data_IF_437483247281
#
_entry.id   IF_437483247281
#
_cell.length_a   1.000
_cell.length_b   1.000
_cell.length_c   1.000
_cell.angle_alpha   90.00
_cell.angle_beta   90.00
_cell.angle_gamma   90.00
#
_symmetry.space_group_name_H-M   'P 1'
#
loop_
_entity.id
_entity.type
_entity.pdbx_description
1 polymer ?
#
# COMPACT_ATOMS: atom_id res chain seq x y z
N UNK A 1 14.24 8.67 -1.86
CA UNK A 1 12.70 8.66 -1.96
C UNK A 1 12.33 8.20 -3.98
N UNK A 2 12.04 7.46 -4.48
CA UNK A 2 11.42 7.55 -5.83
C UNK A 2 10.33 7.09 -5.79
N UNK A 3 9.78 8.43 -7.05
CA UNK A 3 8.90 8.64 -7.22
C UNK A 3 8.59 8.78 -8.75
N UNK A 4 6.99 8.40 -9.35
CA UNK A 4 6.37 8.54 -10.46
C UNK A 4 7.02 9.74 -11.25
N UNK A 5 7.79 10.06 -12.49
CA UNK A 5 7.65 11.12 -13.02
C UNK A 5 5.95 12.03 -13.13
N UNK A 6 5.41 11.34 -12.95
CA UNK A 6 4.31 12.29 -13.46
C UNK A 6 3.42 11.88 -11.78
N UNK A 7 3.67 11.50 -10.72
CA UNK A 7 2.87 12.03 -9.11
C UNK A 7 3.03 13.69 -8.88
N UNK A 8 1.68 13.58 -8.33
CA UNK A 8 1.10 14.36 -7.93
C UNK A 8 1.71 15.29 -6.53
N UNK A 9 1.98 16.68 -7.14
CA UNK A 9 2.86 17.14 -5.97
C UNK A 9 2.35 16.89 -3.99
N UNK A 10 1.07 17.26 -4.25
CA UNK A 10 0.88 16.93 -2.86
C UNK A 10 0.52 15.40 -2.52
N UNK A 11 0.51 14.70 -3.40
CA UNK A 11 0.70 13.36 -2.76
C UNK A 11 2.14 13.10 -2.38
N UNK A 12 2.83 14.02 -3.25
CA UNK A 12 4.46 13.56 -3.07
C UNK A 12 4.71 13.98 -1.15
N UNK A 13 3.98 15.43 -1.07
CA UNK A 13 4.55 16.13 -0.06
C UNK A 13 3.49 15.39 1.07
N UNK A 14 2.61 14.59 1.25
CA UNK A 14 1.74 13.40 1.61
C UNK A 14 2.90 12.46 2.60
N UNK A 15 3.71 11.98 1.21
CA UNK A 15 4.60 10.75 1.47
C UNK A 15 6.12 10.92 1.78
N UNK A 16 6.12 12.67 1.88
CA UNK A 16 7.31 12.81 2.52
C UNK A 16 7.11 13.18 4.14
N UNK A 17 5.84 13.58 4.43
CA UNK A 17 5.24 13.88 5.74
C UNK A 17 5.28 12.64 6.62
N UNK A 18 4.73 11.62 5.65
CA UNK A 18 4.51 10.08 6.29
C UNK A 18 5.91 9.69 6.88
N UNK A 19 6.95 9.93 5.75
CA UNK A 19 8.33 9.65 6.11
C UNK A 19 8.76 9.89 7.17
N UNK A 20 8.38 11.10 6.95
CA UNK A 20 9.17 11.83 8.52
C UNK A 20 8.85 11.52 9.79
N UNK A 21 7.28 11.18 9.63
CA UNK A 21 6.82 10.66 11.08
C UNK A 21 7.02 9.46 11.12
N UNK A 22 7.30 8.42 10.34
CA UNK A 22 8.09 7.60 10.70
C UNK A 22 9.47 7.56 10.94
N UNK A 23 10.17 8.37 10.41
CA UNK A 23 11.72 8.69 11.47
C UNK A 23 11.75 8.96 12.56
N UNK A 24 10.51 9.92 13.14
CA UNK A 24 9.88 10.07 14.35
C UNK A 24 9.78 9.19 15.49
N UNK A 25 8.85 8.10 15.01
CA UNK A 25 8.18 7.05 15.74
C UNK A 25 9.32 6.27 15.74
N UNK A 26 10.09 5.65 14.46
CA UNK A 26 10.86 4.51 14.74
C UNK A 26 10.28 3.06 14.38
N UNK A 27 11.12 2.44 14.59
CA UNK A 27 10.02 0.87 14.87
C UNK A 27 9.75 0.82 16.38
N UNK A 28 8.40 0.19 16.27
CA UNK A 28 8.28 -0.04 17.66
C UNK A 28 9.11 -0.86 18.59
N UNK A 29 9.22 -0.61 20.10
CA UNK A 29 10.39 -1.73 20.84
C UNK A 29 9.08 -2.20 21.62
N UNK A 30 9.54 -3.32 22.19
CA UNK A 30 8.98 -4.30 23.47
C UNK A 30 8.29 -3.54 23.97
N UNK A 31 8.47 -2.50 24.73
CA UNK A 31 8.12 -1.55 25.63
C UNK A 31 6.81 -1.02 25.59
N UNK A 32 6.54 -0.82 23.88
CA UNK A 32 4.88 -0.52 23.29
C UNK A 32 4.08 -1.86 23.85
N UNK A 33 2.77 -2.22 24.31
CA UNK A 33 2.06 -3.41 24.79
C UNK A 33 1.86 -3.79 23.93
N UNK A 34 1.15 -2.75 23.08
CA UNK A 34 0.75 -3.70 20.87
C UNK A 34 1.77 -4.67 20.26
N UNK A 35 3.32 -4.43 20.88
CA UNK A 35 4.05 -4.56 20.04
C UNK A 35 5.51 -5.87 21.28
N UNK A 36 4.60 -5.89 22.37
CA UNK A 36 5.53 -6.60 23.57
C UNK A 36 6.23 -8.25 22.61
N UNK A 37 5.55 -8.50 21.88
CA UNK A 37 5.95 -9.80 21.84
C UNK A 37 6.23 -9.33 19.89
N UNK A 38 5.92 -8.91 19.54
CA UNK A 38 6.57 -8.75 18.12
C UNK A 38 8.47 -8.35 18.48
N UNK A 39 8.46 -9.30 17.30
CA UNK A 39 10.79 -9.16 17.21
C UNK A 39 10.59 -8.43 15.66
N UNK A 40 11.04 -7.06 15.45
CA UNK A 40 11.51 -6.52 14.50
C UNK A 40 12.76 -6.42 14.07
N UNK A 41 13.63 -7.38 14.36
CA UNK A 41 15.06 -6.74 14.32
C UNK A 41 15.77 -7.55 12.95
N UNK A 42 14.72 -8.30 12.86
CA UNK A 42 14.86 -9.01 11.17
C UNK A 42 14.44 -7.78 9.78
N UNK A 43 13.66 -6.72 10.53
CA UNK A 43 13.04 -5.65 9.70
C UNK A 43 14.31 -4.50 9.38
N UNK A 44 15.41 -4.60 10.21
CA UNK A 44 16.82 -3.55 10.54
C UNK A 44 17.78 -4.51 9.56
N UNK A 45 17.89 -5.39 9.08
CA UNK A 45 18.93 -6.59 8.96
C UNK A 45 18.50 -6.97 7.24
N UNK A 46 17.49 -6.59 6.72
CA UNK A 46 17.16 -6.80 5.42
C UNK A 46 17.11 -5.07 4.27
N UNK A 47 17.92 -5.14 3.27
CA UNK A 47 17.83 -4.42 2.11
C UNK A 47 16.10 -4.79 1.29
N UNK A 48 15.80 -3.43 1.31
CA UNK A 48 14.49 -3.43 0.66
C UNK A 48 14.45 -2.47 -0.77
N UNK A 49 13.58 -3.10 -1.49
CA UNK A 49 13.30 -2.29 -2.63
C UNK A 49 11.97 -1.68 -3.10
N UNK A 50 11.40 -1.12 -3.90
CA UNK A 50 10.32 -0.37 -4.12
C UNK A 50 9.93 -1.56 -4.81
N UNK A 51 8.82 -1.98 -5.10
CA UNK A 51 8.31 -3.09 -6.35
C UNK A 51 7.36 -2.01 -7.03
N UNK A 52 7.76 -1.81 -8.69
CA UNK A 52 6.89 -1.34 -9.54
C UNK A 52 6.50 -1.99 -10.54
N UNK A 53 5.43 -1.20 -11.09
CA UNK A 53 4.46 -2.07 -12.56
C UNK A 53 5.47 -2.79 -13.45
N UNK A 54 6.34 -2.36 -13.59
CA UNK A 54 7.32 -2.52 -14.67
C UNK A 54 8.21 -3.92 -14.27
N UNK A 55 8.48 -3.91 -12.81
CA UNK A 55 9.51 -4.97 -12.43
C UNK A 55 8.46 -6.54 -11.96
N UNK A 56 7.13 -6.63 -12.36
CA UNK A 56 6.30 -7.56 -11.71
C UNK A 56 7.24 -8.85 -12.11
N UNK A 57 6.75 -10.39 -11.46
CA UNK A 57 7.03 -10.92 -12.26
C UNK A 57 6.07 -11.31 -13.01
N UNK A 58 6.69 -12.71 -14.00
CA UNK A 58 5.34 -13.31 -15.13
C UNK A 58 4.37 -13.85 -14.08
N UNK A 59 3.47 -13.42 -14.82
CA UNK A 59 1.88 -13.89 -14.16
C UNK A 59 1.73 -15.27 -13.92
N UNK A 60 1.19 -15.76 -12.77
CA UNK A 60 1.07 -17.16 -13.15
C UNK A 60 -0.22 -17.36 -13.94
N UNK A 61 -0.18 -18.79 -14.59
CA UNK A 61 -0.89 -19.18 -15.47
C UNK A 61 -2.21 -19.56 -14.42
N UNK A 62 -2.08 -19.84 -12.86
CA UNK A 62 -3.10 -20.52 -12.47
C UNK A 62 -3.26 -19.95 -11.18
N UNK A 63 -4.14 -18.94 -10.75
CA UNK A 63 -3.83 -18.25 -9.26
C UNK A 63 -4.81 -19.87 -8.25
N UNK A 64 -3.89 -20.19 -7.58
CA UNK A 64 -3.72 -20.69 -6.28
C UNK A 64 -5.13 -20.47 -5.07
N UNK A 65 -5.82 -21.64 -4.26
CA UNK A 65 -6.48 -20.80 -3.38
C UNK A 65 -7.47 -20.06 -3.92
N UNK A 66 -8.01 -20.44 -5.11
CA UNK A 66 -9.24 -19.49 -5.63
C UNK A 66 -10.43 -20.10 -4.71
N UNK A 67 -11.55 -19.48 -4.10
CA UNK A 67 -12.53 -19.71 -3.18
C UNK A 67 -13.88 -19.44 -3.80
N UNK A 68 -14.52 -21.00 -4.12
CA UNK A 68 -15.94 -20.82 -4.95
C UNK A 68 -16.69 -20.06 -4.41
N UNK A 69 -17.01 -19.65 -5.18
CA UNK A 69 -18.59 -18.43 -5.53
C UNK A 69 -18.19 -17.00 -5.34
N UNK A 70 -16.46 -16.74 -4.92
CA UNK A 70 -16.34 -15.11 -4.84
C UNK A 70 -15.41 -14.53 -6.27
N UNK A 71 -15.26 -13.39 -6.12
CA UNK A 71 -15.20 -12.45 -7.08
C UNK A 71 -13.58 -12.03 -6.79
N UNK A 72 -12.53 -12.03 -7.12
CA UNK A 72 -10.87 -11.80 -7.31
C UNK A 72 -10.69 -10.72 -7.63
N UNK A 73 -9.87 -10.16 -6.77
CA UNK A 73 -8.98 -8.77 -6.97
C UNK A 73 -8.11 -9.14 -6.63
N UNK A 74 -6.94 -9.47 -7.45
CA UNK A 74 -5.49 -9.78 -8.12
C UNK A 74 -4.74 -8.29 -7.25
N UNK A 75 -3.83 -8.31 -6.69
CA UNK A 75 -2.52 -7.53 -6.38
C UNK A 75 -1.47 -7.75 -6.56
N UNK A 76 -0.17 -8.38 -7.20
CA UNK A 76 1.08 -8.65 -6.91
C UNK A 76 1.97 -7.68 -6.43
N UNK A 77 2.74 -7.86 -5.64
CA UNK A 77 3.39 -6.83 -5.06
C UNK A 77 2.90 -5.34 -5.16
N UNK A 78 1.47 -4.80 -4.48
CA UNK A 78 1.15 -4.15 -4.01
C UNK A 78 0.53 -3.40 -5.90
N UNK A 79 0.52 -3.99 -6.65
CA UNK A 79 -0.09 -3.82 -8.42
C UNK A 79 -0.76 -4.51 -8.53
N UNK A 80 -2.26 -4.07 -9.04
CA UNK A 80 -3.89 -4.44 -9.26
C UNK A 80 -3.56 -5.08 -10.56
N UNK A 81 -4.10 -6.42 -10.94
CA UNK A 81 -3.84 -7.25 -12.20
C UNK A 81 -5.52 -7.74 -12.58
N UNK A 82 -5.77 -6.43 -13.47
CA UNK A 82 -7.32 -6.47 -13.89
C UNK A 82 -7.28 -7.53 -14.61
N UNK A 83 -6.25 -8.13 -15.56
CA UNK A 83 -6.19 -9.08 -16.55
C UNK A 83 -6.90 -10.49 -15.79
N UNK A 84 -6.48 -10.48 -14.19
CA UNK A 84 -6.57 -11.71 -13.47
C UNK A 84 -7.34 -11.75 -12.17
N UNK A 85 -8.32 -10.48 -12.37
CA UNK A 85 -9.72 -9.87 -11.75
C UNK A 85 -11.03 -10.39 -12.27
N UNK A 86 -11.76 -10.48 -11.56
CA UNK A 86 -12.87 -10.91 -11.59
C UNK A 86 -14.15 -9.71 -11.00
N UNK A 87 -14.27 -8.59 -11.51
CA UNK A 87 -15.51 -7.72 -11.25
C UNK A 87 -16.76 -7.91 -11.30
N UNK A 88 -17.54 -8.00 -10.48
CA UNK A 88 -18.82 -8.45 -10.14
C UNK A 88 -19.57 -6.51 -11.08
N UNK A 89 -20.81 -6.92 -11.75
CA UNK A 89 -21.32 -5.54 -11.51
C UNK A 89 -21.82 -4.74 -10.46
N UNK A 90 -22.14 -3.87 -10.61
CA UNK A 90 -22.24 -2.27 -8.89
C UNK A 90 -21.13 -2.57 -8.48
N UNK A 91 -19.37 -3.22 -9.00
CA UNK A 91 -18.21 -3.01 -8.29
C UNK A 91 -17.20 -1.74 -9.15
N UNK A 92 -16.88 -1.02 -8.69
CA UNK A 92 -15.83 -0.25 -9.96
C UNK A 92 -14.21 0.22 -8.98
N UNK A 93 -13.32 -0.25 -10.00
CA UNK A 93 -12.03 0.08 -9.19
C UNK A 93 -11.05 1.15 -9.78
N UNK A 94 -10.48 1.87 -9.26
CA UNK A 94 -9.83 3.13 -9.49
C UNK A 94 -8.38 2.72 -8.83
N UNK A 95 -7.53 3.70 -9.47
CA UNK A 95 -5.87 3.54 -8.85
C UNK A 95 -6.21 4.36 -7.53
N UNK A 96 -5.16 3.83 -6.59
CA UNK A 96 -4.88 4.62 -5.53
C UNK A 96 -4.78 6.51 -6.09
N UNK A 97 -4.02 6.27 -7.16
CA UNK A 97 -3.52 7.69 -7.46
C UNK A 97 -4.99 8.34 -7.77
N UNK A 98 -5.29 8.23 -8.72
CA UNK A 98 -6.91 8.66 -9.29
C UNK A 98 -7.82 8.77 -8.34
N UNK A 99 -7.64 7.93 -6.76
CA UNK A 99 -8.44 7.90 -6.13
C UNK A 99 -8.26 9.22 -5.26
N UNK A 100 -7.38 9.01 -4.96
CA UNK A 100 -6.21 10.15 -4.30
C UNK A 100 -6.60 11.75 -4.79
N UNK A 101 -7.18 11.87 -5.92
CA UNK A 101 -6.56 13.02 -6.67
C UNK A 101 -8.17 14.03 -6.56
N UNK A 102 -8.98 13.14 -6.43
CA UNK A 102 -10.60 13.45 -5.95
C UNK A 102 -11.09 13.58 -4.33
N UNK A 103 -10.32 12.65 -3.94
CA UNK A 103 -10.23 12.10 -2.19
C UNK A 103 -9.27 12.31 -1.80
N UNK A 104 -8.51 13.36 -1.54
CA UNK A 104 -7.02 13.97 -0.71
C UNK A 104 -7.07 13.23 0.69
N UNK A 105 -8.06 13.64 1.46
CA UNK A 105 -8.72 13.30 2.64
C UNK A 105 -8.36 12.32 3.58
N UNK A 106 -8.78 11.18 2.50
CA UNK A 106 -8.77 10.10 3.16
C UNK A 106 -7.69 9.31 3.16
N UNK A 107 -6.37 10.16 2.78
CA UNK A 107 -4.95 9.36 2.87
C UNK A 107 -4.51 10.43 4.04
N UNK A 108 -5.16 11.34 4.85
CA UNK A 108 -4.87 12.07 6.08
C UNK A 108 -3.77 11.30 7.26
N UNK A 109 -2.98 11.25 7.31
CA UNK A 109 -2.18 11.03 8.24
C UNK A 109 -2.24 11.60 9.88
N UNK A 110 -3.59 11.20 9.97
CA UNK A 110 -4.47 12.30 11.39
C UNK A 110 -3.81 11.91 12.39
N UNK A 111 -2.48 12.06 13.18
CA UNK A 111 -1.83 12.30 14.47
C UNK A 111 -1.56 10.79 14.70
N UNK A 112 -2.01 9.86 14.20
CA UNK A 112 -1.66 7.86 14.52
C UNK A 112 -0.61 7.84 14.38
N UNK A 113 -0.65 7.19 15.65
CA UNK A 113 0.87 6.70 16.42
C UNK A 113 1.53 5.72 15.78
N UNK A 114 0.91 4.78 14.88
CA UNK A 114 1.43 3.42 14.32
C UNK A 114 2.14 3.76 13.28
N UNK A 115 3.80 3.33 13.53
CA UNK A 115 4.72 3.53 12.59
C UNK A 115 4.43 3.22 11.37
N UNK A 116 3.63 1.71 11.71
CA UNK A 116 3.92 0.81 10.10
C UNK A 116 2.79 1.30 8.77
N UNK A 117 1.52 2.49 9.72
CA UNK A 117 0.83 2.98 9.20
C UNK A 117 1.28 4.67 8.20
N UNK A 118 2.56 5.00 8.86
CA UNK A 118 3.32 5.97 8.45
C UNK A 118 4.38 5.50 7.66
N UNK A 119 4.66 4.12 7.77
CA UNK A 119 5.43 3.85 6.93
C UNK A 119 5.22 2.93 5.69
N UNK A 120 3.62 2.54 5.30
CA UNK A 120 3.15 1.96 4.60
C UNK A 120 2.70 3.45 3.62
N UNK A 121 2.26 4.50 4.05
CA UNK A 121 1.85 6.05 3.50
C UNK A 121 2.62 6.51 3.14
N UNK A 122 4.12 6.42 3.04
CA UNK A 122 5.36 6.75 2.56
C UNK A 122 5.97 5.80 1.46
N UNK A 123 5.63 4.26 1.67
CA UNK A 123 5.82 3.92 0.85
C UNK A 123 4.72 3.33 -0.35
N UNK A 124 4.12 3.96 -0.16
CA UNK A 124 3.06 3.59 -0.95
C UNK A 124 3.21 4.09 -2.77
N UNK A 125 2.97 3.45 -3.48
CA UNK A 125 3.61 3.47 -4.81
C UNK A 125 2.40 2.45 -5.72
N UNK A 126 1.55 2.19 -5.41
CA UNK A 126 0.27 1.58 -5.50
C UNK A 126 -0.74 1.18 -4.98
N UNK A 127 -1.75 1.05 -5.12
CA UNK A 127 -3.20 1.02 -4.18
C UNK A 127 -4.27 0.87 -5.27
N UNK A 128 -5.47 0.71 -4.72
CA UNK A 128 -6.88 0.71 -5.34
C UNK A 128 -7.62 1.54 -4.65
N UNK A 129 -8.69 1.80 -5.18
CA UNK A 129 -10.28 2.25 -4.28
C UNK A 129 -10.99 1.06 -5.01
N UNK A 130 -11.68 0.72 -4.22
CA UNK A 130 -13.27 -0.29 -4.56
C UNK A 130 -14.39 0.85 -4.05
N UNK A 131 -15.01 0.56 -5.10
CA UNK A 131 -16.37 1.76 -5.10
C UNK A 131 -17.71 0.70 -5.70
N UNK A 132 -18.53 0.53 -3.97
CA UNK A 132 -19.81 -0.47 -4.92
C UNK A 132 -21.23 0.46 -4.82
N UNK A 133 -21.95 0.02 -6.05
CA UNK A 133 -23.12 0.89 -6.23
C UNK A 133 -24.15 0.92 -5.05
#
# INVERSE_FOLDING_TARGET
MNYWPDEDSTLRQLRIKAFNKFKDLGLPSKKWEDWQFTDFSTLKKTDYRLSWANSLPALPSIIPGRIPNTHLILMINGHYQPQLSDIPKGVTISTGFDHFKSNPDFYAINGDLNPFFALNTSMMNSGISIIID
#
